data_IF_999649393130
#
_entry.id   IF_999649393130
#
_cell.length_a   1.000
_cell.length_b   1.000
_cell.length_c   1.000
_cell.angle_alpha   90.00
_cell.angle_beta   90.00
_cell.angle_gamma   90.00
#
_symmetry.space_group_name_H-M   'P 1'
#
loop_
_entity.id
_entity.type
_entity.pdbx_description
1 polymer ?
#
# COMPACT_ATOMS: atom_id res chain seq x y z
N UNK A 1 -3.06 -13.82 -23.77
CA UNK A 1 -4.45 -13.66 -23.21
C UNK A 1 -4.12 -13.31 -21.53
N UNK A 2 -3.58 -12.65 -21.25
CA UNK A 2 -4.06 -13.01 -19.65
C UNK A 2 -4.79 -13.31 -18.99
N UNK A 3 -5.18 -14.23 -18.52
CA UNK A 3 -7.03 -14.95 -18.03
C UNK A 3 -6.76 -14.14 -16.51
N UNK A 4 -7.88 -14.24 -16.29
CA UNK A 4 -8.49 -13.14 -14.76
C UNK A 4 -7.40 -13.89 -13.98
N UNK A 5 -6.90 -15.50 -13.66
CA UNK A 5 -5.94 -16.11 -12.96
C UNK A 5 -4.75 -15.56 -13.13
N UNK A 6 -4.46 -15.90 -14.14
CA UNK A 6 -3.15 -15.09 -13.92
C UNK A 6 -2.93 -13.19 -13.65
N UNK A 7 -3.85 -12.43 -14.51
CA UNK A 7 -3.61 -10.88 -13.34
C UNK A 7 -3.87 -10.85 -11.84
N UNK A 8 -4.62 -12.43 -10.92
CA UNK A 8 -4.84 -12.17 -9.73
C UNK A 8 -3.58 -12.59 -9.24
N UNK A 9 -2.73 -13.50 -9.43
CA UNK A 9 -1.61 -14.03 -9.26
C UNK A 9 -0.59 -12.76 -9.18
N UNK A 10 -0.46 -12.52 -10.71
CA UNK A 10 0.44 -10.55 -10.77
C UNK A 10 0.13 -9.78 -9.48
N UNK A 11 -1.07 -9.68 -9.02
CA UNK A 11 -1.57 -8.85 -8.55
C UNK A 11 -0.97 -9.40 -6.68
N UNK A 12 -1.05 -10.26 -6.65
CA UNK A 12 -0.68 -11.31 -5.20
C UNK A 12 0.73 -10.96 -4.95
N UNK A 13 1.34 -11.56 -5.92
CA UNK A 13 2.69 -11.48 -6.02
C UNK A 13 3.60 -10.01 -5.76
N UNK A 14 3.25 -9.18 -6.88
CA UNK A 14 3.30 -8.33 -6.06
C UNK A 14 3.27 -7.59 -4.66
N UNK A 15 2.04 -7.54 -3.84
CA UNK A 15 1.81 -7.57 -3.15
C UNK A 15 2.48 -7.64 -2.34
N UNK A 16 3.10 -9.12 -2.12
CA UNK A 16 3.82 -9.95 -1.16
C UNK A 16 5.18 -9.59 -1.27
N UNK A 17 5.31 -9.44 -2.67
CA UNK A 17 7.28 -8.69 -2.43
C UNK A 17 7.06 -7.21 -1.92
N UNK A 18 6.26 -6.75 -2.14
CA UNK A 18 6.01 -5.02 -1.65
C UNK A 18 5.74 -5.32 -0.19
N UNK A 19 5.48 -6.23 0.92
CA UNK A 19 5.62 -6.40 2.03
C UNK A 19 6.80 -6.85 2.33
N UNK A 20 7.51 -7.90 1.47
CA UNK A 20 8.68 -8.17 2.22
C UNK A 20 9.85 -6.80 2.07
N UNK A 21 9.79 -6.34 0.92
CA UNK A 21 10.07 -4.75 0.84
C UNK A 21 10.34 -4.28 2.19
N UNK A 22 9.02 -3.75 2.26
CA UNK A 22 8.75 -2.80 3.58
C UNK A 22 9.64 -3.19 5.22
N UNK A 23 8.91 -5.22 5.06
CA UNK A 23 9.71 -5.46 5.94
C UNK A 23 11.26 -5.49 6.70
N UNK A 24 12.22 -5.85 5.26
CA UNK A 24 13.41 -6.22 5.32
C UNK A 24 13.81 -4.34 5.38
N UNK A 25 13.35 -3.30 5.22
CA UNK A 25 13.82 -1.60 4.60
C UNK A 25 13.38 -1.31 6.55
N UNK A 26 12.60 -1.41 6.90
CA UNK A 26 11.90 -1.42 8.30
C UNK A 26 13.39 -2.31 9.11
N UNK A 27 13.50 -3.26 8.59
CA UNK A 27 14.64 -3.75 10.30
C UNK A 27 16.12 -3.91 9.65
N UNK A 28 16.05 -2.88 8.47
CA UNK A 28 17.32 -2.61 7.58
C UNK A 28 17.42 -1.20 8.89
N UNK A 29 16.91 -0.61 8.77
CA UNK A 29 16.94 0.92 9.45
C UNK A 29 17.07 0.51 11.15
N UNK A 30 16.21 -0.17 11.95
CA UNK A 30 16.38 -0.78 12.99
C UNK A 30 17.98 -1.34 13.50
N UNK A 31 18.08 -1.78 12.04
CA UNK A 31 19.63 -2.62 12.88
C UNK A 31 20.92 -1.59 12.21
N UNK A 32 20.55 -0.27 11.34
CA UNK A 32 21.59 0.48 11.62
C UNK A 32 21.27 1.64 12.22
N UNK A 33 20.47 1.60 12.86
CA UNK A 33 20.51 2.82 14.25
C UNK A 33 20.54 2.16 15.73
N UNK A 34 19.40 1.27 15.68
CA UNK A 34 18.72 1.30 17.23
C UNK A 34 20.28 0.15 17.54
N UNK A 35 20.04 -0.92 16.71
CA UNK A 35 20.48 -2.68 17.05
C UNK A 35 21.70 -2.34 17.04
N UNK A 36 22.66 -1.22 16.28
CA UNK A 36 24.30 -0.36 16.12
C UNK A 36 24.32 -0.22 17.70
N UNK A 37 23.64 0.59 17.90
CA UNK A 37 23.87 1.42 19.12
C UNK A 37 23.35 0.54 20.41
N UNK A 38 22.86 -0.16 20.47
CA UNK A 38 23.14 -1.21 21.84
C UNK A 38 22.32 -2.93 21.11
N UNK A 39 23.25 -3.54 20.95
CA UNK A 39 22.67 -4.84 20.62
C UNK A 39 22.01 -5.92 21.74
N UNK A 40 21.81 -5.20 22.70
CA UNK A 40 21.03 -5.97 23.68
C UNK A 40 19.47 -5.55 24.09
N UNK A 41 19.03 -4.74 22.90
CA UNK A 41 17.71 -3.97 22.95
C UNK A 41 17.59 -5.20 21.77
N UNK A 42 17.88 -5.56 20.53
CA UNK A 42 17.88 -6.71 19.55
C UNK A 42 17.78 -8.03 19.87
N UNK A 43 17.63 -8.55 21.20
CA UNK A 43 18.48 -9.80 21.94
C UNK A 43 16.86 -9.54 22.96
N UNK A 44 16.80 -8.56 23.48
CA UNK A 44 15.51 -8.40 24.45
C UNK A 44 13.98 -8.42 23.86
N UNK A 45 14.34 -8.02 22.78
CA UNK A 45 13.15 -6.89 21.82
C UNK A 45 12.76 -7.68 21.00
N UNK A 46 13.44 -8.30 20.55
CA UNK A 46 13.49 -9.11 18.84
C UNK A 46 12.16 -9.22 18.69
N UNK A 47 11.58 -10.59 19.39
CA UNK A 47 10.17 -10.77 19.16
C UNK A 47 9.09 -9.75 18.62
N UNK A 48 9.03 -8.93 19.85
CA UNK A 48 8.28 -7.80 19.98
C UNK A 48 8.32 -6.88 18.61
N UNK A 49 9.73 -6.46 18.13
CA UNK A 49 9.97 -5.76 17.29
C UNK A 49 9.57 -6.71 15.92
N UNK A 50 9.54 -7.62 15.79
CA UNK A 50 9.37 -8.51 14.41
C UNK A 50 7.72 -8.39 13.96
N UNK A 51 7.17 -8.71 15.01
CA UNK A 51 5.67 -8.48 15.07
C UNK A 51 5.11 -7.28 14.49
N UNK A 52 5.67 -5.79 15.49
CA UNK A 52 5.63 -5.22 15.01
C UNK A 52 5.74 -4.41 13.82
N UNK A 53 7.18 -4.85 12.99
CA UNK A 53 7.78 -4.50 11.64
C UNK A 53 6.86 -5.09 10.76
N UNK A 54 6.24 -5.97 11.16
CA UNK A 54 5.02 -6.93 10.46
C UNK A 54 3.92 -6.34 10.14
N UNK A 55 3.38 -5.72 11.72
CA UNK A 55 2.23 -5.06 11.54
C UNK A 55 2.42 -3.58 10.54
N UNK A 56 3.31 -3.15 10.82
CA UNK A 56 3.76 -1.68 10.24
C UNK A 56 4.10 -1.78 8.91
N UNK A 57 4.46 -2.65 8.27
CA UNK A 57 4.47 -3.30 6.55
C UNK A 57 3.36 -3.47 6.21
N UNK A 58 2.33 -4.00 6.80
CA UNK A 58 0.66 -4.00 6.40
C UNK A 58 0.18 -2.63 6.58
N UNK A 59 0.08 -2.08 7.49
CA UNK A 59 -0.35 -1.00 7.47
C UNK A 59 0.21 0.06 6.53
N UNK A 60 1.28 0.23 6.10
CA UNK A 60 1.90 1.15 5.12
C UNK A 60 1.01 0.53 3.90
N UNK A 61 1.05 -1.04 3.69
CA UNK A 61 0.14 -1.14 2.22
C UNK A 61 -0.96 -0.48 2.29
N UNK A 62 -1.63 -1.08 3.18
CA UNK A 62 -2.68 -0.79 3.21
C UNK A 62 -3.59 1.11 3.22
N UNK A 63 -2.39 2.11 4.00
CA UNK A 63 -2.67 3.17 3.57
C UNK A 63 -2.46 3.53 2.32
N UNK A 64 -1.59 3.05 1.85
CA UNK A 64 -1.46 3.45 0.28
C UNK A 64 -2.74 2.85 -0.40
N UNK A 65 -3.04 1.81 -0.40
CA UNK A 65 -3.95 1.21 -1.62
C UNK A 65 -5.34 2.22 -1.16
N UNK A 66 -5.85 2.36 0.19
CA UNK A 66 -6.76 3.55 0.29
C UNK A 66 -6.58 5.03 0.05
N UNK A 67 -5.34 5.56 -0.21
CA UNK A 67 -4.85 7.26 -0.63
C UNK A 67 -5.13 6.78 -2.18
N UNK A 68 -5.11 5.62 -3.01
CA UNK A 68 -5.03 5.34 -4.19
C UNK A 68 -6.95 5.38 -4.74
N UNK A 69 -7.68 4.63 -3.74
CA UNK A 69 -8.57 4.62 -3.76
C UNK A 69 -9.68 5.95 -3.32
N UNK A 70 -8.98 6.66 -2.88
CA UNK A 70 -9.61 8.32 -2.71
C UNK A 70 -9.38 8.88 -3.66
N UNK A 71 -8.04 8.90 -4.76
CA UNK A 71 -8.08 9.64 -5.74
C UNK A 71 -8.57 9.27 -6.80
N UNK A 72 -8.67 7.22 -7.18
CA UNK A 72 -9.76 7.38 -8.22
C UNK A 72 -10.95 7.35 -7.97
N UNK A 73 -11.46 7.65 -6.70
CA UNK A 73 -12.61 8.04 -6.28
C UNK A 73 -13.16 9.28 -6.98
N UNK A 74 -12.41 10.28 -6.30
CA UNK A 74 -12.64 12.06 -7.08
C UNK A 74 -12.52 12.23 -8.77
N UNK A 75 -11.69 11.11 -9.16
CA UNK A 75 -11.18 11.02 -10.73
C UNK A 75 -12.50 10.78 -11.43
N UNK A 76 -13.10 9.82 -11.00
CA UNK A 76 -14.55 9.12 -11.65
C UNK A 76 -15.78 9.92 -11.28
N UNK A 77 -15.92 10.76 -9.60
CA UNK A 77 -16.96 11.85 -9.68
C UNK A 77 -16.76 12.79 -10.78
N UNK A 78 -15.58 13.48 -10.85
CA UNK A 78 -15.56 14.63 -11.69
C UNK A 78 -15.97 13.80 -13.16
N UNK A 79 -15.95 12.99 -13.46
CA UNK A 79 -15.89 12.38 -15.16
C UNK A 79 -17.28 11.96 -15.24
N UNK A 80 -18.27 11.75 -14.30
CA UNK A 80 -19.52 11.36 -14.13
C UNK A 80 -20.22 12.56 -14.35
N UNK A 81 -19.72 13.54 -13.35
CA UNK A 81 -20.07 15.07 -12.98
C UNK A 81 -20.08 15.87 -14.81
N UNK A 82 -18.89 15.77 -15.19
CA UNK A 82 -18.80 16.18 -16.34
C UNK A 82 -19.93 15.72 -17.93
N UNK A 83 -20.33 13.90 -17.51
CA UNK A 83 -20.71 13.23 -18.29
C UNK A 83 -22.70 13.75 -18.41
N UNK A 84 -23.13 14.23 -17.04
CA UNK A 84 -23.81 14.61 -16.52
C UNK A 84 -24.46 16.26 -17.35
N UNK A 85 -23.86 16.93 -17.02
CA UNK A 85 -23.73 18.74 -17.65
C UNK A 85 -23.34 18.48 -19.20
N UNK A 86 -22.79 17.72 -20.06
CA UNK A 86 -22.88 17.76 -21.09
C UNK A 86 -24.24 17.03 -21.68
N UNK A 87 -25.03 16.10 -21.34
CA UNK A 87 -26.44 15.71 -21.44
C UNK A 87 -27.29 16.76 -21.36
N UNK A 88 -27.14 17.26 -20.16
CA UNK A 88 -28.30 18.51 -19.90
C UNK A 88 -28.25 19.42 -20.74
N UNK A 89 -27.15 19.88 -20.86
CA UNK A 89 -26.54 21.07 -22.11
C UNK A 89 -27.10 20.56 -23.44
N UNK A 90 -27.17 19.02 -23.83
CA UNK A 90 -27.81 19.09 -25.55
C UNK A 90 -29.42 18.27 -25.04
N UNK A 91 -29.88 18.42 -23.98
CA UNK A 91 -31.27 18.77 -24.11
C UNK A 91 -31.46 20.61 -24.27
N UNK A 92 -31.12 20.91 -23.55
CA UNK A 92 -31.19 22.57 -23.53
C UNK A 92 -30.71 23.18 -24.99
N UNK A 93 -29.78 22.63 -25.82
CA UNK A 93 -29.61 23.27 -26.85
C UNK A 93 -30.52 22.35 -27.91
#
# INVERSE_FOLDING_TARGET
>A
MLDAAGLLNYAVKYTVDAYYLLVNFITYLLQSTVFKADPILATQYGQALTLLISLTAIYIILVFVSSLKKLVGVIIGLGWLLVIVAMVLSIIH
#
